data_IF_550731354745
#
_entry.id   IF_550731354745
#
_cell.length_a   1.000
_cell.length_b   1.000
_cell.length_c   1.000
_cell.angle_alpha   90.00
_cell.angle_beta   90.00
_cell.angle_gamma   90.00
#
_symmetry.space_group_name_H-M   'P 1'
#
loop_
_entity.id
_entity.type
_entity.pdbx_description
1 polymer ?
#
# COMPACT_ATOMS: atom_id res chain seq x y z
N UNK A 1 -35.23 -15.41 -2.59
CA UNK A 1 -33.51 -15.23 -3.32
C UNK A 1 -32.53 -16.17 -3.00
N UNK A 2 -32.90 -17.72 -3.65
CA UNK A 2 -32.13 -18.43 -4.89
C UNK A 2 -30.84 -18.73 -4.70
N UNK A 3 -31.03 -19.91 -4.27
CA UNK A 3 -29.86 -21.24 -3.81
C UNK A 3 -29.09 -20.95 -5.26
N UNK A 4 -29.63 -21.11 -6.33
CA UNK A 4 -29.07 -20.88 -8.16
C UNK A 4 -28.49 -19.76 -8.11
N UNK A 5 -29.15 -18.60 -7.49
CA UNK A 5 -28.23 -17.25 -7.70
C UNK A 5 -26.82 -17.12 -7.10
N UNK A 6 -27.09 -17.98 -5.77
CA UNK A 6 -25.62 -18.40 -4.76
C UNK A 6 -24.56 -19.31 -5.98
N UNK A 7 -25.16 -20.54 -6.02
CA UNK A 7 -24.22 -20.99 -6.91
C UNK A 7 -23.51 -20.15 -8.80
N UNK A 8 -24.33 -19.71 -9.28
CA UNK A 8 -23.82 -18.67 -10.61
C UNK A 8 -22.74 -17.58 -9.61
N UNK A 9 -23.09 -16.77 -8.64
CA UNK A 9 -22.35 -15.75 -7.92
C UNK A 9 -20.57 -16.14 -7.46
N UNK A 10 -21.32 -17.95 -7.01
CA UNK A 10 -19.60 -18.39 -6.68
C UNK A 10 -19.28 -19.58 -8.18
N UNK A 11 -19.92 -19.48 -8.60
CA UNK A 11 -19.06 -19.95 -9.98
C UNK A 11 -17.90 -18.89 -10.52
N UNK A 12 -18.83 -17.93 -10.49
CA UNK A 12 -18.49 -16.33 -11.46
C UNK A 12 -17.30 -15.69 -10.66
N UNK A 13 -17.42 -16.06 -8.70
CA UNK A 13 -16.18 -15.44 -8.17
C UNK A 13 -15.20 -16.53 -7.86
N UNK A 14 -15.56 -17.65 -8.47
CA UNK A 14 -14.10 -18.89 -8.45
C UNK A 14 -13.44 -18.08 -9.40
N UNK A 15 -11.77 -18.34 -8.43
CA UNK A 15 -10.12 -17.57 -9.28
C UNK A 15 -10.01 -18.43 -9.94
N UNK A 16 -10.02 -18.10 -11.40
CA UNK A 16 -9.35 -18.89 -12.21
C UNK A 16 -8.06 -18.09 -12.46
N UNK A 17 -7.11 -19.15 -12.92
CA UNK A 17 -5.32 -18.69 -13.00
C UNK A 17 -5.09 -18.06 -11.78
N UNK A 18 -2.82 -17.88 -12.06
CA UNK A 18 -2.36 -17.53 -11.62
C UNK A 18 -1.76 -15.86 -12.02
N UNK A 19 -1.67 -15.42 -11.24
CA UNK A 19 -0.63 -14.08 -11.53
C UNK A 19 0.93 -14.37 -11.71
N UNK A 20 1.26 -13.96 -12.44
CA UNK A 20 2.78 -13.91 -12.23
C UNK A 20 3.45 -12.58 -11.56
N UNK A 21 4.25 -12.58 -10.78
CA UNK A 21 5.17 -12.00 -9.94
C UNK A 21 5.60 -10.55 -11.08
N UNK A 22 5.92 -10.97 -12.13
CA UNK A 22 6.49 -9.97 -13.27
C UNK A 22 5.26 -9.05 -13.60
N UNK A 23 4.65 -9.41 -13.87
CA UNK A 23 2.56 -9.15 -14.27
C UNK A 23 2.21 -7.93 -13.29
N UNK A 24 2.59 -8.36 -12.01
CA UNK A 24 2.04 -7.55 -10.78
C UNK A 24 2.95 -6.46 -10.84
N UNK A 25 4.60 -6.73 -11.11
CA UNK A 25 5.41 -5.65 -11.06
C UNK A 25 5.07 -4.41 -11.86
N UNK A 26 4.62 -5.25 -12.81
CA UNK A 26 4.38 -4.17 -14.45
C UNK A 26 3.20 -3.16 -14.17
N UNK A 27 2.15 -4.06 -13.32
CA UNK A 27 0.84 -3.20 -13.44
C UNK A 27 1.29 -1.80 -11.98
N UNK A 28 2.11 -2.60 -10.79
CA UNK A 28 2.52 -1.48 -10.10
C UNK A 28 3.24 -0.33 -10.47
N UNK A 29 4.28 -0.57 -11.32
CA UNK A 29 4.77 0.49 -12.37
C UNK A 29 3.96 1.36 -13.24
N UNK A 30 2.97 0.42 -13.67
CA UNK A 30 2.72 1.40 -14.96
C UNK A 30 2.01 2.98 -14.76
N UNK A 31 1.27 3.05 -13.42
CA UNK A 31 0.38 4.35 -13.40
C UNK A 31 1.92 5.44 -13.39
N UNK A 32 3.04 5.03 -12.48
CA UNK A 32 4.18 6.16 -12.18
C UNK A 32 4.86 6.34 -13.45
N UNK A 33 4.92 5.31 -14.99
CA UNK A 33 5.45 5.27 -15.89
C UNK A 33 4.10 6.49 -16.52
N UNK A 34 3.13 6.58 -16.42
CA UNK A 34 1.63 7.03 -16.90
C UNK A 34 2.13 8.83 -16.17
N UNK A 35 2.60 9.03 -14.73
CA UNK A 35 2.39 10.07 -14.33
C UNK A 35 3.64 10.84 -15.32
N UNK A 36 5.00 10.24 -15.29
CA UNK A 36 6.61 11.00 -15.86
C UNK A 36 5.92 11.10 -17.51
N UNK A 37 5.24 10.49 -17.92
CA UNK A 37 4.71 10.58 -19.67
C UNK A 37 3.28 11.68 -19.29
N UNK A 38 2.50 12.07 -18.92
CA UNK A 38 1.90 13.10 -18.21
C UNK A 38 3.13 14.40 -17.93
N UNK A 39 3.60 14.05 -17.31
CA UNK A 39 4.53 15.63 -17.06
C UNK A 39 5.07 16.00 -18.03
N UNK A 40 5.69 15.30 -19.01
CA UNK A 40 6.34 15.61 -20.36
C UNK A 40 5.86 15.72 -21.45
N UNK A 41 3.97 15.76 -20.83
CA UNK A 41 2.95 16.36 -22.14
C UNK A 41 2.56 17.89 -21.44
N UNK A 42 2.32 17.84 -19.93
CA UNK A 42 2.26 19.44 -19.87
C UNK A 42 3.57 20.27 -19.98
N UNK A 43 4.55 19.81 -19.86
CA UNK A 43 5.60 20.94 -20.04
C UNK A 43 5.64 21.10 -21.29
N UNK A 44 5.68 20.24 -22.42
CA UNK A 44 6.03 19.86 -23.96
C UNK A 44 4.61 21.41 -24.75
N UNK A 45 3.83 21.35 -24.13
CA UNK A 45 2.54 22.18 -24.41
C UNK A 45 2.48 23.24 -23.43
N UNK A 46 3.50 23.64 -22.53
CA UNK A 46 3.30 24.60 -21.71
C UNK A 46 1.93 25.02 -20.93
N UNK A 47 1.57 23.42 -20.14
CA UNK A 47 0.05 23.74 -19.71
C UNK A 47 0.10 24.13 -18.38
N UNK A 48 1.45 24.02 -17.82
CA UNK A 48 1.24 24.49 -15.82
C UNK A 48 0.39 25.50 -15.71
N UNK A 49 -0.67 26.38 -16.18
CA UNK A 49 -0.98 27.47 -15.63
C UNK A 49 -1.86 27.01 -15.13
N UNK A 50 -1.90 27.50 -13.61
CA UNK A 50 -3.24 27.16 -12.52
C UNK A 50 -4.73 27.65 -12.92
N UNK A 51 -4.86 28.44 -14.41
CA UNK A 51 -6.02 28.44 -14.86
C UNK A 51 -6.61 27.71 -15.34
N UNK A 52 -5.91 26.70 -16.02
CA UNK A 52 -6.52 25.26 -17.06
C UNK A 52 -6.98 24.15 -16.13
N UNK A 53 -7.41 24.38 -14.71
CA UNK A 53 -7.60 22.84 -14.13
C UNK A 53 -8.75 22.01 -14.70
N UNK A 54 -9.58 22.51 -15.24
CA UNK A 54 -10.41 21.19 -16.30
C UNK A 54 -9.64 20.52 -17.22
N UNK A 55 -8.77 21.31 -18.13
CA UNK A 55 -7.77 20.63 -18.96
C UNK A 55 -7.25 19.76 -18.95
N UNK A 56 -6.37 20.25 -17.57
CA UNK A 56 -5.21 19.19 -16.78
C UNK A 56 -6.13 18.03 -16.35
N UNK A 57 -7.50 17.89 -15.33
CA UNK A 57 -8.32 16.73 -15.49
C UNK A 57 -8.79 16.08 -16.85
N UNK A 58 -8.91 16.38 -17.91
CA UNK A 58 -9.40 15.88 -19.15
C UNK A 58 -7.99 15.05 -19.18
N UNK A 59 -6.73 16.20 -19.35
CA UNK A 59 -5.18 15.26 -19.66
C UNK A 59 -5.28 13.86 -18.61
N UNK A 60 -5.73 14.28 -16.97
CA UNK A 60 -5.29 12.79 -16.41
C UNK A 60 -6.43 12.03 -16.57
N UNK A 61 -7.47 12.17 -16.99
CA UNK A 61 -8.51 11.05 -17.11
C UNK A 61 -8.03 9.62 -18.78
N UNK A 62 -7.53 10.76 -19.69
CA UNK A 62 -7.17 10.05 -20.81
C UNK A 62 -5.81 9.58 -20.59
N UNK A 63 -4.69 10.21 -19.94
CA UNK A 63 -3.57 9.77 -19.96
C UNK A 63 -3.75 8.77 -18.95
N UNK A 64 -3.86 9.40 -17.74
CA UNK A 64 -3.69 8.08 -16.73
C UNK A 64 -4.77 7.42 -16.22
N UNK A 65 -6.12 7.51 -16.39
CA UNK A 65 -7.34 6.84 -15.72
C UNK A 65 -7.18 6.22 -16.65
N UNK A 66 -7.80 6.10 -17.99
CA UNK A 66 -8.75 5.34 -18.96
C UNK A 66 -7.19 4.24 -19.71
N UNK A 67 -6.24 4.54 -19.27
CA UNK A 67 -5.03 3.32 -19.94
C UNK A 67 -5.12 2.02 -18.47
N UNK A 68 -5.18 2.77 -17.42
CA UNK A 68 -4.99 2.12 -16.12
C UNK A 68 -6.41 0.92 -16.34
N UNK A 69 -7.39 1.41 -16.37
CA UNK A 69 -9.06 0.72 -16.71
C UNK A 69 -8.79 -0.31 -17.87
N UNK A 70 -8.50 0.28 -19.01
CA UNK A 70 -7.78 -0.89 -19.71
C UNK A 70 -7.23 -1.74 -19.78
N UNK A 71 -6.16 -1.44 -19.15
CA UNK A 71 -5.11 -2.50 -18.93
C UNK A 71 -5.43 -3.87 -17.78
N UNK A 72 -6.28 -3.22 -16.48
CA UNK A 72 -6.64 -3.84 -15.81
C UNK A 72 -8.01 -5.02 -16.01
N UNK A 73 -8.37 -4.48 -17.34
CA UNK A 73 -9.80 -4.84 -17.84
C UNK A 73 -9.27 -5.70 -19.44
N UNK A 74 -9.38 -5.36 -20.47
CA UNK A 74 -9.86 -5.63 -22.01
C UNK A 74 -8.13 -6.10 -22.27
N UNK A 75 -6.96 -5.34 -21.64
CA UNK A 75 -5.95 -5.98 -22.15
C UNK A 75 -5.13 -6.34 -20.97
N UNK A 76 -5.84 -7.12 -20.24
CA UNK A 76 -4.95 -7.70 -19.26
C UNK A 76 -3.98 -9.13 -19.57
N UNK A 77 -4.53 -9.12 -20.86
CA UNK A 77 -3.50 -10.41 -21.40
C UNK A 77 -2.04 -9.69 -22.47
N UNK A 78 -1.96 -8.96 -22.18
CA UNK A 78 -0.96 -8.01 -22.97
C UNK A 78 -0.06 -6.85 -22.03
N UNK A 79 -0.55 -7.26 -20.39
CA UNK A 79 0.29 -6.20 -19.79
C UNK A 79 1.50 -5.88 -19.96
N UNK A 80 2.45 -6.93 -19.74
CA UNK A 80 4.01 -6.74 -19.72
C UNK A 80 4.51 -6.52 -21.43
N UNK A 81 3.71 -6.20 -22.53
CA UNK A 81 3.89 -5.50 -23.50
C UNK A 81 3.90 -4.39 -23.92
N UNK A 82 2.79 -3.87 -23.08
CA UNK A 82 1.99 -2.46 -22.89
C UNK A 82 2.98 -1.36 -22.26
N UNK A 83 3.04 -1.83 -20.69
CA UNK A 83 4.14 -1.53 -20.05
C UNK A 83 5.26 -1.34 -20.60
N UNK A 84 6.12 -2.32 -21.13
CA UNK A 84 7.69 -2.29 -22.01
C UNK A 84 7.36 -0.92 -22.86
N UNK A 85 6.28 -0.93 -24.15
CA UNK A 85 5.82 -0.13 -25.19
C UNK A 85 6.11 1.23 -24.38
N UNK A 86 5.56 1.68 -22.85
CA UNK A 86 5.03 3.03 -22.51
C UNK A 86 6.68 3.18 -21.77
N UNK A 87 7.32 2.43 -21.43
CA UNK A 87 8.50 2.70 -20.92
C UNK A 87 9.35 3.11 -22.04
N UNK A 88 9.40 2.42 -23.16
CA UNK A 88 10.15 3.11 -24.38
C UNK A 88 9.91 4.05 -24.75
N UNK A 89 8.76 4.45 -25.29
CA UNK A 89 7.69 5.68 -25.21
C UNK A 89 8.36 6.99 -24.67
N UNK A 90 8.57 6.71 -23.09
CA UNK A 90 9.08 7.81 -22.33
C UNK A 90 10.50 7.92 -22.68
N UNK A 91 11.16 6.66 -22.66
CA UNK A 91 12.68 7.01 -23.10
C UNK A 91 13.09 7.73 -24.11
N UNK A 92 12.29 7.20 -25.61
CA UNK A 92 12.54 7.76 -26.74
C UNK A 92 11.97 9.32 -26.88
N UNK A 93 10.97 9.90 -25.78
CA UNK A 93 10.48 11.66 -25.43
C UNK A 93 11.88 12.03 -24.70
N UNK A 94 12.43 11.34 -23.58
CA UNK A 94 13.68 11.89 -23.10
C UNK A 94 14.82 12.51 -24.50
N UNK A 95 14.66 11.48 -24.94
CA UNK A 95 16.06 12.10 -26.11
C UNK A 95 15.73 12.80 -26.95
N UNK A 96 14.67 13.03 -27.19
CA UNK A 96 14.27 14.36 -28.40
C UNK A 96 14.63 15.66 -27.94
N UNK A 97 15.67 16.33 -28.82
CA UNK A 97 16.28 17.88 -28.17
C UNK A 97 15.28 18.73 -28.29
N UNK A 98 14.81 18.91 -27.22
CA UNK A 98 13.61 20.19 -26.84
C UNK A 98 14.73 21.56 -26.55
N UNK A 99 15.32 22.08 -27.35
CA UNK A 99 16.15 23.05 -26.90
C UNK A 99 15.43 23.80 -25.71
N UNK A 100 14.43 23.99 -25.25
CA UNK A 100 13.87 24.71 -24.38
C UNK A 100 13.43 23.96 -22.95
N UNK A 101 13.96 22.66 -22.84
CA UNK A 101 13.66 22.62 -21.65
C UNK A 101 15.01 21.99 -20.82
N UNK A 102 15.75 22.23 -21.02
CA UNK A 102 16.92 22.32 -20.21
C UNK A 102 17.01 23.45 -19.06
N UNK A 103 15.97 24.65 -19.26
CA UNK A 103 16.12 25.63 -18.30
C UNK A 103 14.94 24.85 -16.76
N UNK A 104 14.04 24.14 -17.54
CA UNK A 104 13.08 23.75 -16.72
C UNK A 104 13.29 22.40 -16.12
N UNK A 105 14.15 21.23 -16.75
CA UNK A 105 14.38 20.20 -16.09
C UNK A 105 15.55 20.34 -15.51
N UNK A 106 16.41 21.54 -15.19
CA UNK A 106 17.40 21.79 -14.25
C UNK A 106 16.20 22.32 -12.63
N UNK A 107 14.73 22.73 -13.52
CA UNK A 107 13.97 23.15 -11.95
C UNK A 107 13.43 21.18 -11.62
N UNK A 108 13.34 20.22 -12.05
CA UNK A 108 13.04 18.46 -11.97
C UNK A 108 14.46 18.39 -10.53
N UNK A 109 15.36 18.85 -10.16
CA UNK A 109 16.32 19.03 -9.57
C UNK A 109 15.54 19.14 -7.74
N UNK A 110 13.91 19.79 -8.19
CA UNK A 110 13.04 20.20 -6.65
C UNK A 110 11.60 19.96 -7.00
N UNK A 111 11.60 18.77 -7.33
CA UNK A 111 10.06 18.01 -6.98
C UNK A 111 10.52 17.49 -5.26
N UNK A 112 9.91 18.89 -4.29
CA UNK A 112 9.40 18.73 -3.15
C UNK A 112 9.37 17.12 -3.06
N UNK A 113 10.01 16.40 -2.13
CA UNK A 113 10.14 15.36 -1.57
C UNK A 113 8.02 14.58 -1.23
N UNK A 114 7.49 15.82 -1.06
CA UNK A 114 6.25 15.67 -0.26
C UNK A 114 5.11 15.51 -2.00
N UNK A 115 5.57 16.06 -3.29
CA UNK A 115 4.83 15.89 -4.00
C UNK A 115 5.09 14.27 -4.93
N UNK A 116 6.08 14.03 -4.71
CA UNK A 116 6.10 12.24 -5.13
C UNK A 116 6.11 11.46 -4.56
N UNK A 117 5.64 11.57 -2.94
CA UNK A 117 4.76 11.19 -1.94
C UNK A 117 3.13 11.19 -2.13
N UNK A 118 2.56 12.48 -2.39
CA UNK A 118 1.44 12.38 -2.68
C UNK A 118 1.28 11.81 -3.90
N UNK A 119 2.12 11.60 -5.27
CA UNK A 119 1.91 11.02 -6.58
C UNK A 119 1.56 9.26 -6.30
N UNK A 120 2.93 8.86 -5.79
CA UNK A 120 2.57 7.47 -5.18
C UNK A 120 0.96 7.24 -4.61
N UNK A 121 0.77 7.79 -3.45
CA UNK A 121 -0.58 7.61 -2.64
C UNK A 121 -1.75 7.63 -3.45
N UNK A 122 -1.62 8.94 -4.83
CA UNK A 122 -2.42 9.20 -5.73
C UNK A 122 -2.65 7.17 -6.30
N UNK A 123 -1.49 6.94 -7.40
CA UNK A 123 -1.69 5.79 -7.78
C UNK A 123 -2.39 4.34 -6.79
N UNK A 124 -1.94 4.58 -5.79
CA UNK A 124 -2.53 2.96 -4.87
C UNK A 124 -3.52 3.83 -4.66
N UNK A 125 -3.95 4.51 -4.51
CA UNK A 125 -5.61 4.49 -4.56
C UNK A 125 -6.38 4.58 -5.55
N UNK A 126 -6.12 5.29 -6.87
CA UNK A 126 -6.61 4.75 -7.96
C UNK A 126 -6.34 3.65 -8.15
N UNK A 127 -5.55 2.86 -8.59
CA UNK A 127 -5.60 1.26 -8.88
C UNK A 127 -6.31 0.72 -7.65
N UNK A 128 -6.18 0.71 -6.38
CA UNK A 128 -7.68 0.12 -5.41
C UNK A 128 -8.87 0.54 -6.12
N UNK A 129 -9.39 1.84 -6.23
CA UNK A 129 -10.35 1.98 -6.11
C UNK A 129 -11.34 1.01 -7.28
N UNK A 130 -10.52 1.21 -8.68
CA UNK A 130 -10.63 0.74 -9.77
C UNK A 130 -10.69 -1.17 -9.16
N UNK A 131 -9.84 -1.32 -8.69
CA UNK A 131 -9.57 -3.39 -8.73
C UNK A 131 -10.72 -3.43 -7.29
N UNK A 132 -11.27 -2.57 -6.48
CA UNK A 132 -12.59 -3.03 -5.75
C UNK A 132 -13.47 -2.97 -6.50
N UNK A 133 -14.25 -2.04 -7.69
CA UNK A 133 -14.66 -1.90 -7.90
C UNK A 133 -14.83 -3.18 -9.59
N UNK A 134 -14.21 -3.08 -10.05
CA UNK A 134 -13.39 -3.73 -11.72
C UNK A 134 -13.68 -5.23 -11.30
N UNK A 135 -13.25 -5.97 -10.01
CA UNK A 135 -13.10 -7.32 -10.05
C UNK A 135 -14.72 -8.10 -10.07
N UNK A 136 -15.80 -7.03 -9.38
CA UNK A 136 -16.58 -7.94 -8.77
C UNK A 136 -17.61 -8.07 -10.96
N UNK A 137 -16.99 -7.17 -11.78
CA UNK A 137 -17.58 -7.32 -13.18
C UNK A 137 -16.67 -8.52 -13.90
N UNK A 138 -17.40 -9.46 -14.92
CA UNK A 138 -16.97 -10.59 -15.71
C UNK A 138 -16.50 -10.10 -16.53
N UNK A 139 -15.67 -8.74 -16.90
CA UNK A 139 -14.59 -8.21 -17.66
C UNK A 139 -13.19 -7.99 -16.93
N UNK A 140 -13.32 -8.05 -16.05
CA UNK A 140 -12.01 -7.74 -14.66
C UNK A 140 -11.65 -9.42 -14.96
N UNK A 141 -10.29 -10.16 -14.76
CA UNK A 141 -9.97 -11.27 -15.00
C UNK A 141 -9.73 -11.92 -13.11
N UNK A 142 -10.21 -12.58 -13.10
CA UNK A 142 -10.26 -12.86 -11.53
C UNK A 142 -9.17 -13.64 -11.07
N UNK A 143 -7.82 -13.85 -12.03
CA UNK A 143 -6.42 -14.08 -11.20
C UNK A 143 -6.20 -13.39 -10.17
N UNK A 144 -6.72 -11.81 -10.69
CA UNK A 144 -6.03 -10.30 -9.86
C UNK A 144 -6.84 -10.15 -8.36
N UNK A 145 -7.97 -10.83 -7.98
CA UNK A 145 -8.43 -11.60 -6.98
C UNK A 145 -7.55 -11.87 -5.89
N UNK A 146 -8.20 -11.66 -4.63
CA UNK A 146 -7.52 -12.46 -3.38
C UNK A 146 -7.36 -13.13 -3.34
N UNK A 147 -6.21 -14.33 -2.95
CA UNK A 147 -5.77 -16.01 -2.99
C UNK A 147 -6.32 -15.81 -1.36
N UNK A 148 -6.84 -17.04 -1.34
CA UNK A 148 -7.90 -18.07 -0.64
C UNK A 148 -6.15 -18.83 0.37
N UNK A 149 -5.74 -19.50 -0.37
CA UNK A 149 -4.54 -20.19 -0.05
C UNK A 149 -3.55 -20.13 -0.13
N UNK A 150 -2.90 -20.26 -1.72
CA UNK A 150 -1.50 -20.02 -1.75
C UNK A 150 -1.24 -19.01 -3.14
N UNK A 151 -0.82 -18.12 -3.30
CA UNK A 151 0.05 -16.98 -3.72
C UNK A 151 -0.34 -15.71 -3.78
N UNK A 152 -0.20 -14.58 -4.56
CA UNK A 152 -0.26 -13.18 -4.43
C UNK A 152 -1.11 -12.50 -5.65
N UNK A 153 -1.84 -11.92 -5.31
CA UNK A 153 -2.93 -11.26 -6.01
C UNK A 153 -3.00 -9.92 -6.05
N UNK A 154 -3.41 -8.95 -7.10
CA UNK A 154 -3.38 -7.68 -6.89
C UNK A 154 -3.74 -7.07 -5.67
N UNK A 155 -5.18 -7.45 -5.76
CA UNK A 155 -5.90 -7.01 -4.48
C UNK A 155 -4.69 -7.45 -2.65
N UNK A 156 -4.03 -8.32 -2.93
CA UNK A 156 -2.61 -8.21 -1.47
C UNK A 156 -2.18 -7.75 -2.11
N UNK A 157 -1.31 -7.63 -3.40
CA UNK A 157 -0.37 -6.12 -3.25
C UNK A 157 -1.16 -5.23 -2.38
N UNK A 158 -2.32 -4.70 -3.06
CA UNK A 158 -3.04 -3.58 -3.39
C UNK A 158 -3.17 -3.03 -1.07
N UNK A 159 -3.24 -4.01 -0.68
CA UNK A 159 -3.59 -4.12 1.28
C UNK A 159 -1.99 -3.80 1.55
N UNK A 160 -0.92 -4.90 0.84
CA UNK A 160 0.51 -3.96 1.32
C UNK A 160 0.80 -2.52 0.62
N UNK A 161 0.33 -2.36 -0.27
CA UNK A 161 0.71 -1.08 -0.62
C UNK A 161 0.16 0.42 -0.12
N UNK A 162 -1.02 -0.36 0.56
CA UNK A 162 -1.67 0.60 1.60
C UNK A 162 -0.65 1.19 2.72
N UNK A 163 -0.50 0.15 3.29
CA UNK A 163 0.22 0.31 4.40
C UNK A 163 1.66 0.54 4.21
N UNK A 164 2.09 0.05 3.13
CA UNK A 164 3.21 1.20 2.30
C UNK A 164 3.05 2.55 2.66
N UNK A 165 2.00 3.27 1.86
CA UNK A 165 1.97 4.46 1.65
C UNK A 165 1.76 4.95 2.68
N UNK A 166 0.91 4.01 4.07
CA UNK A 166 0.61 4.76 5.21
C UNK A 166 2.02 5.12 5.92
N UNK A 167 3.09 4.40 5.99
CA UNK A 167 4.54 4.63 6.57
C UNK A 167 5.18 5.18 6.40
N UNK A 168 5.06 5.78 5.14
CA UNK A 168 5.99 6.91 4.00
C UNK A 168 5.44 7.94 4.93
N UNK A 169 3.70 8.24 4.49
CA UNK A 169 3.32 9.44 5.31
C UNK A 169 3.90 9.65 6.56
N UNK A 170 3.45 8.67 7.58
CA UNK A 170 4.43 8.71 8.52
C UNK A 170 5.61 9.08 9.06
N UNK A 171 6.78 8.67 8.04
CA UNK A 171 8.18 9.25 8.16
C UNK A 171 8.16 10.45 8.13
N UNK A 172 7.27 11.69 7.38
CA UNK A 172 7.33 12.46 7.94
C UNK A 172 6.98 13.36 9.32
N UNK A 173 6.63 12.80 9.50
CA UNK A 173 5.96 13.19 10.92
C UNK A 173 7.38 13.32 12.05
N UNK A 174 7.88 11.88 11.98
CA UNK A 174 8.87 11.22 12.77
C UNK A 174 10.38 11.98 12.19
N UNK A 175 10.53 12.71 11.22
CA UNK A 175 11.28 12.99 10.84
C UNK A 175 11.41 14.21 11.35
N UNK A 176 10.36 15.44 10.99
CA UNK A 176 10.29 16.86 11.59
C UNK A 176 10.26 16.75 13.25
N UNK A 177 9.59 15.43 14.01
CA UNK A 177 9.61 15.88 15.01
C UNK A 177 11.29 15.28 15.67
N UNK A 178 12.00 14.76 15.11
CA UNK A 178 13.52 14.31 14.92
C UNK A 178 14.21 15.98 14.60
N UNK A 179 14.00 16.84 14.32
CA UNK A 179 14.40 18.01 13.67
C UNK A 179 14.43 19.07 14.55
N UNK A 180 13.08 19.25 14.77
CA UNK A 180 12.08 20.49 15.74
C UNK A 180 11.85 19.37 17.48
N UNK A 181 13.24 19.34 18.01
CA UNK A 181 12.93 18.37 19.23
C UNK A 181 12.16 19.94 20.11
N UNK A 182 11.10 19.58 20.26
CA UNK A 182 10.12 20.60 21.34
C UNK A 182 8.72 20.41 20.96
N UNK A 183 8.67 20.41 19.73
CA UNK A 183 7.24 20.31 18.65
C UNK A 183 6.99 19.36 18.88
N UNK A 184 6.76 18.35 19.63
CA UNK A 184 6.25 16.89 19.96
C UNK A 184 4.86 17.02 19.83
N UNK A 185 3.84 16.80 18.98
CA UNK A 185 2.13 16.54 18.86
C UNK A 185 1.97 15.21 19.91
N UNK A 186 1.27 15.32 20.82
CA UNK A 186 0.36 14.59 21.79
C UNK A 186 0.52 13.54 21.37
N UNK A 187 0.49 12.24 21.92
CA UNK A 187 0.45 10.95 21.76
C UNK A 187 -0.94 11.08 21.22
N UNK A 188 -1.71 11.27 22.23
CA UNK A 188 -3.19 11.82 22.13
C UNK A 188 -4.01 12.43 21.02
N UNK A 189 -3.45 13.25 20.38
CA UNK A 189 -3.57 14.35 19.01
C UNK A 189 -3.55 13.16 18.00
N UNK A 190 -2.33 12.57 17.97
CA UNK A 190 -2.11 11.55 16.59
C UNK A 190 -2.97 10.08 16.79
N UNK A 191 -3.61 9.61 18.29
CA UNK A 191 -4.50 8.60 18.06
C UNK A 191 -5.33 9.12 17.56
N UNK A 192 -6.25 9.97 18.26
CA UNK A 192 -7.40 10.78 18.26
C UNK A 192 -7.96 11.02 16.49
N UNK A 193 -6.38 11.01 15.69
CA UNK A 193 -6.74 11.87 14.04
C UNK A 193 -5.93 10.35 13.43
N UNK A 194 -5.76 9.88 13.68
CA UNK A 194 -5.17 8.28 12.96
C UNK A 194 -5.77 6.85 13.61
N UNK A 195 -5.66 6.46 14.41
CA UNK A 195 -6.16 5.26 15.07
C UNK A 195 -7.70 4.79 15.21
N UNK A 196 -8.25 6.60 16.18
CA UNK A 196 -9.78 6.21 16.32
C UNK A 196 -10.59 6.66 14.70
N UNK A 197 -10.18 7.08 13.66
CA UNK A 197 -11.14 7.20 12.48
C UNK A 197 -11.26 5.48 11.49
N UNK A 198 -10.19 4.78 11.91
CA UNK A 198 -9.71 3.65 11.52
C UNK A 198 -10.79 2.80 12.03
N UNK A 199 -10.76 3.18 13.83
CA UNK A 199 -11.22 1.63 14.48
C UNK A 199 -13.13 1.96 14.02
N UNK A 200 -13.26 3.80 13.69
CA UNK A 200 -14.67 3.73 13.21
C UNK A 200 -15.41 3.40 12.25
N UNK A 201 -14.37 3.11 11.33
CA UNK A 201 -14.62 2.70 9.58
C UNK A 201 -14.68 1.06 10.38
N UNK A 202 -13.57 1.02 10.95
CA UNK A 202 -13.86 -0.59 11.04
C UNK A 202 -15.28 -1.27 11.61
N UNK A 203 -15.50 -0.62 12.98
CA UNK A 203 -16.58 -1.03 13.38
C UNK A 203 -18.08 -0.75 12.55
N UNK A 204 -17.89 0.16 11.76
CA UNK A 204 -19.22 0.85 10.94
C UNK A 204 -19.27 -0.27 9.91
N UNK A 205 -17.97 -0.75 9.17
CA UNK A 205 -17.90 -1.84 8.71
C UNK A 205 -18.69 -3.52 8.84
N UNK A 206 -18.25 -3.74 9.88
CA UNK A 206 -18.78 -4.91 10.37
C UNK A 206 -20.76 -5.13 10.76
N UNK A 207 -20.64 -3.55 11.32
CA UNK A 207 -22.25 -3.66 11.58
C UNK A 207 -23.03 -3.60 10.43
N UNK A 208 -22.69 -2.86 9.36
CA UNK A 208 -23.22 -2.76 8.15
C UNK A 208 -23.25 -4.18 7.50
N UNK A 209 -22.12 -4.72 7.26
CA UNK A 209 -22.30 -5.87 6.77
C UNK A 209 -23.17 -6.96 7.69
N UNK A 210 -23.25 -7.04 8.98
CA UNK A 210 -24.50 -7.74 10.01
C UNK A 210 -25.59 -7.20 9.42
N UNK A 211 -25.94 -6.32 9.38
CA UNK A 211 -26.90 -5.50 9.36
C UNK A 211 -27.69 -5.94 7.64
N UNK A 212 -27.29 -5.55 6.82
CA UNK A 212 -27.20 -6.21 6.07
C UNK A 212 -27.26 -7.90 5.36
N UNK A 213 -27.12 -8.37 6.19
CA UNK A 213 -26.52 -10.21 5.91
C UNK A 213 -25.81 -10.29 4.69
N UNK A 214 -24.50 -9.83 4.37
CA UNK A 214 -23.65 -9.72 3.47
C UNK A 214 -22.74 -11.03 3.34
N UNK A 215 -22.27 -11.89 2.77
CA UNK A 215 -21.81 -12.79 2.53
C UNK A 215 -20.52 -12.25 2.58
N UNK A 216 -19.59 -12.99 3.69
CA UNK A 216 -18.47 -11.97 3.84
C UNK A 216 -17.25 -13.40 3.68
N UNK A 217 -16.59 -12.98 2.79
CA UNK A 217 -15.25 -14.17 2.51
C UNK A 217 -14.79 -14.36 4.06
N UNK A 218 -14.92 -15.45 5.05
CA UNK A 218 -14.11 -15.85 6.20
C UNK A 218 -12.53 -15.93 6.47
N UNK A 219 -12.48 -16.45 5.17
CA UNK A 219 -11.06 -16.97 4.92
C UNK A 219 -10.27 -15.56 4.59
N UNK A 220 -10.56 -14.78 4.64
CA UNK A 220 -9.44 -13.36 4.31
C UNK A 220 -9.09 -12.47 5.49
N UNK A 221 -9.88 -12.67 6.62
CA UNK A 221 -9.34 -11.75 7.85
C UNK A 221 -10.33 -12.24 8.89
N UNK A 222 -11.14 -13.43 9.10
CA UNK A 222 -11.75 -13.50 9.96
C UNK A 222 -13.46 -13.36 10.09
N UNK A 223 -14.34 -13.84 11.12
CA UNK A 223 -16.13 -13.56 11.29
C UNK A 223 -15.83 -11.87 12.09
N UNK A 224 -14.87 -11.24 12.62
CA UNK A 224 -15.77 -10.42 12.43
C UNK A 224 -14.56 -9.02 12.44
N UNK A 225 -13.24 -9.59 12.18
CA UNK A 225 -12.11 -9.23 11.77
C UNK A 225 -12.13 -8.30 10.31
N UNK A 226 -11.69 -7.07 9.96
CA UNK A 226 -11.47 -6.54 8.20
C UNK A 226 -10.34 -5.82 8.61
N UNK A 227 -10.24 -5.30 7.54
CA UNK A 227 -8.35 -4.33 7.15
C UNK A 227 -8.51 -3.13 7.86
N UNK A 228 -9.29 -2.54 8.26
CA UNK A 228 -9.76 -0.77 8.88
C UNK A 228 -8.97 -1.92 10.30
N UNK A 229 -9.37 -2.45 11.00
CA UNK A 229 -8.56 -2.81 12.00
C UNK A 229 -7.31 -3.41 12.06
N UNK A 230 -6.51 -3.81 11.15
CA UNK A 230 -5.59 -3.97 10.71
C UNK A 230 -4.78 -2.78 10.91
N UNK A 231 -5.17 -2.34 9.98
CA UNK A 231 -4.85 -0.81 10.02
C UNK A 231 -4.37 0.12 11.28
N UNK A 232 -5.10 -0.01 11.84
CA UNK A 232 -5.83 0.65 13.07
C UNK A 232 -4.94 -0.10 13.85
N UNK A 233 -4.78 -1.10 14.56
CA UNK A 233 -3.63 -1.82 15.30
C UNK A 233 -2.01 -1.44 14.66
N UNK A 234 -1.75 -1.54 13.60
CA UNK A 234 -0.78 -1.04 12.79
C UNK A 234 -0.09 0.35 13.56
N UNK A 235 -0.96 1.19 12.90
CA UNK A 235 -0.90 2.89 13.51
C UNK A 235 -0.52 2.73 14.83
N UNK A 236 -1.67 2.22 15.76
CA UNK A 236 -1.12 2.15 17.53
C UNK A 236 -0.29 1.93 17.21
N UNK A 237 0.46 0.70 17.38
CA UNK A 237 1.86 -0.12 17.44
C UNK A 237 3.05 1.14 17.27
N UNK A 238 2.76 1.44 15.96
CA UNK A 238 3.70 2.56 15.15
C UNK A 238 3.51 3.60 16.36
N UNK A 239 2.62 4.38 16.93
CA UNK A 239 2.63 5.31 17.58
C UNK A 239 3.12 4.98 19.43
N UNK A 240 3.00 4.17 19.62
CA UNK A 240 4.09 3.58 20.66
C UNK A 240 5.08 3.65 20.55
N UNK A 241 5.92 3.38 19.13
CA UNK A 241 7.24 3.18 19.20
C UNK A 241 7.63 4.37 18.93
N UNK A 242 7.27 5.17 18.27
CA UNK A 242 7.62 6.55 17.50
C UNK A 242 7.32 7.83 18.17
N UNK A 243 6.25 7.87 19.20
CA UNK A 243 5.66 9.72 19.64
C UNK A 243 6.22 8.97 21.19
N UNK A 244 6.32 10.43 21.39
CA UNK A 244 6.93 10.41 23.04
C UNK A 244 5.75 9.94 24.35
N UNK A 245 5.73 8.82 24.45
CA UNK A 245 5.42 7.97 25.73
C UNK A 245 6.34 7.49 26.73
N UNK A 246 5.67 6.99 27.92
CA UNK A 246 6.97 6.74 29.11
C UNK A 246 7.83 5.23 28.38
N UNK A 247 7.57 4.56 27.25
CA UNK A 247 7.58 3.26 27.00
C UNK A 247 9.00 3.47 25.71
N UNK A 248 9.02 5.03 24.83
CA UNK A 248 9.43 5.20 23.55
C UNK A 248 10.28 6.27 23.93
N UNK A 249 10.10 7.08 25.28
CA UNK A 249 11.02 8.50 25.61
C UNK A 249 12.52 8.16 25.53
N UNK A 250 13.05 6.93 26.11
CA UNK A 250 14.13 6.44 25.70
C UNK A 250 14.77 6.47 24.23
N UNK A 251 13.68 5.76 23.61
CA UNK A 251 14.43 6.01 22.28
C UNK A 251 13.92 6.81 21.15
N UNK A 252 13.42 7.55 21.54
CA UNK A 252 13.38 8.96 21.22
C UNK A 252 14.50 10.15 20.98
N UNK A 253 15.15 9.48 22.08
CA UNK A 253 16.71 10.97 22.21
C UNK A 253 18.04 10.39 21.73
N UNK A 254 17.60 8.94 20.76
CA UNK A 254 18.86 8.24 19.91
C UNK A 254 18.95 9.22 19.07
N UNK A 255 20.13 8.96 17.86
CA UNK A 255 20.07 9.44 16.56
C UNK A 255 19.61 8.91 15.68
N UNK A 256 19.28 9.54 14.79
CA UNK A 256 18.00 9.28 13.68
C UNK A 256 18.76 7.96 13.11
N UNK A 257 19.96 7.55 13.01
CA UNK A 257 20.82 6.81 12.42
C UNK A 257 20.30 5.60 13.21
N UNK A 258 20.22 5.61 15.01
CA UNK A 258 20.38 4.27 15.79
C UNK A 258 18.72 4.21 15.54
N UNK A 259 17.55 5.01 15.18
CA UNK A 259 16.28 4.86 15.17
C UNK A 259 15.96 4.50 14.12
N UNK A 260 16.52 4.32 12.71
CA UNK A 260 16.62 3.75 11.52
C UNK A 260 16.71 2.05 12.13
N UNK A 261 17.75 2.17 12.29
CA UNK A 261 18.43 0.51 12.84
C UNK A 261 17.48 0.20 13.60
N UNK A 262 16.65 0.23 14.76
CA UNK A 262 15.99 0.23 15.26
C UNK A 262 14.98 -0.90 14.82
N UNK A 263 14.18 0.40 13.86
CA UNK A 263 13.20 0.12 13.05
C UNK A 263 13.30 -1.05 12.62
N UNK A 264 14.43 -0.78 11.62
CA UNK A 264 14.72 -2.64 11.04
C UNK A 264 14.59 -3.48 11.71
N UNK A 265 15.61 -3.51 13.06
CA UNK A 265 15.23 -5.14 13.82
C UNK A 265 13.88 -5.03 14.19
N UNK A 266 13.23 -3.82 14.49
CA UNK A 266 11.78 -4.63 14.67
C UNK A 266 10.87 -5.19 13.70
N UNK A 267 11.34 -4.35 12.61
CA UNK A 267 10.75 -5.03 10.95
C UNK A 267 11.24 -6.88 11.23
N UNK A 268 12.27 -6.58 11.56
CA UNK A 268 12.96 -8.43 11.02
C UNK A 268 12.24 -9.15 12.06
N UNK A 269 12.28 -8.69 12.87
CA UNK A 269 11.24 -9.31 14.30
C UNK A 269 9.89 -9.81 14.18
N UNK A 270 9.00 -8.67 13.61
CA UNK A 270 7.92 -9.09 12.94
C UNK A 270 7.87 -10.13 11.73
N UNK A 271 8.64 -9.82 11.14
CA UNK A 271 8.51 -10.77 9.77
C UNK A 271 9.05 -12.30 10.23
N UNK A 272 9.63 -12.55 11.37
CA UNK A 272 10.24 -13.78 11.79
C UNK A 272 9.25 -14.01 12.73
N UNK A 273 8.32 -13.38 13.19
CA UNK A 273 7.06 -13.96 14.28
C UNK A 273 6.06 -14.03 13.03
N UNK A 274 5.77 -13.53 12.23
CA UNK A 274 4.69 -14.15 10.90
C UNK A 274 4.94 -14.78 10.39
N UNK A 275 6.14 -15.71 10.37
CA UNK A 275 6.53 -17.18 9.93
C UNK A 275 6.38 -18.19 11.07
N UNK A 276 7.00 -17.67 11.89
CA UNK A 276 6.73 -19.29 13.29
C UNK A 276 5.44 -19.16 13.64
N UNK A 277 4.88 -18.08 13.95
CA UNK A 277 3.66 -17.65 15.55
C UNK A 277 2.34 -18.90 14.09
N UNK A 278 2.31 -18.93 12.91
CA UNK A 278 1.24 -20.10 12.90
C UNK A 278 2.10 -21.67 12.83
N UNK A 279 3.03 -21.80 12.91
CA UNK A 279 3.72 -23.18 13.38
C UNK A 279 3.53 -23.17 14.53
N UNK A 280 3.50 -22.31 15.71
CA UNK A 280 3.78 -22.67 16.94
C UNK A 280 2.34 -22.56 17.40
N UNK A 281 1.62 -22.08 16.72
CA UNK A 281 0.07 -22.26 17.41
C UNK A 281 -0.60 -23.36 16.50
N UNK A 282 -0.30 -24.30 15.39
CA UNK A 282 -0.46 -25.43 15.13
C UNK A 282 0.18 -26.38 14.29
N UNK A 283 1.48 -26.96 15.29
CA UNK A 283 2.37 -27.41 14.83
C UNK A 283 2.50 -29.17 14.38
N UNK A 284 0.97 -29.67 14.77
CA UNK A 284 1.03 -30.65 13.21
C UNK A 284 0.15 -30.85 12.49
N UNK A 285 0.24 -29.24 11.57
CA UNK A 285 -0.93 -29.29 10.79
C UNK A 285 -0.24 -28.29 9.72
N UNK A 286 1.38 -27.53 9.94
CA UNK A 286 1.80 -26.82 9.08
C UNK A 286 3.22 -27.76 8.21
N UNK A 287 2.98 -28.84 8.68
CA UNK A 287 4.08 -30.11 8.93
C UNK A 287 4.79 -30.37 7.41
N UNK A 288 3.86 -30.31 6.32
CA UNK A 288 4.71 -30.44 4.88
C UNK A 288 4.71 -29.33 4.23
N UNK A 289 4.59 -28.06 3.98
CA UNK A 289 4.46 -27.31 3.37
C UNK A 289 4.50 -25.30 4.29
N UNK A 290 5.00 -24.92 4.27
CA UNK A 290 5.44 -23.26 4.81
C UNK A 290 3.82 -22.52 4.19
N UNK A 291 2.49 -22.79 4.06
CA UNK A 291 1.69 -22.25 3.17
C UNK A 291 0.43 -22.73 4.05
N UNK A 292 -0.31 -22.08 4.26
CA UNK A 292 -1.95 -22.69 4.33
C UNK A 292 -2.34 -24.01 3.51
N UNK A 293 -2.50 -24.78 4.12
CA UNK A 293 -3.07 -26.33 3.90
C UNK A 293 -4.83 -25.96 4.01
N UNK A 294 -5.46 -26.74 2.65
CA UNK A 294 -6.89 -26.74 2.54
C UNK A 294 -7.46 -27.78 4.18
N UNK A 295 -6.51 -28.62 4.50
CA UNK A 295 -6.80 -29.24 5.92
C UNK A 295 -6.70 -28.07 7.21
N UNK A 296 -5.72 -27.09 7.34
CA UNK A 296 -6.06 -26.48 8.38
C UNK A 296 -7.33 -25.26 7.80
N UNK A 297 -7.43 -25.12 7.18
CA UNK A 297 -8.70 -23.98 6.97
C UNK A 297 -10.02 -24.52 7.18
N UNK A 298 -9.96 -25.99 6.67
CA UNK A 298 -10.93 -26.81 7.12
C UNK A 298 -10.94 -27.00 8.89
N UNK A 299 -9.78 -27.19 9.67
CA UNK A 299 -10.05 -27.43 11.10
C UNK A 299 -10.17 -26.29 11.49
N UNK A 300 -9.63 -24.65 11.11
CA UNK A 300 -10.00 -23.72 11.59
C UNK A 300 -11.50 -23.35 11.39
N UNK A 301 -12.46 -23.79 10.44
CA UNK A 301 -13.70 -23.65 10.33
C UNK A 301 -14.36 -24.44 11.09
N UNK A 302 -14.09 -25.58 11.98
CA UNK A 302 -14.63 -26.06 12.23
C UNK A 302 -14.40 -25.63 14.06
N UNK A 303 -13.48 -24.91 14.40
CA UNK A 303 -13.52 -24.31 15.50
C UNK A 303 -13.62 -23.25 15.58
N UNK A 304 -14.13 -22.39 14.66
CA UNK A 304 -14.09 -20.84 14.86
C UNK A 304 -15.18 -20.48 15.85
N UNK A 305 -15.92 -21.66 16.60
CA UNK A 305 -17.22 -21.58 17.15
C UNK A 305 -16.45 -20.96 19.41
N UNK A 306 -15.33 -21.65 18.94
CA UNK A 306 -14.60 -22.17 20.57
C UNK A 306 -13.72 -20.94 20.79
N UNK A 307 -13.57 -19.57 20.39
CA UNK A 307 -13.07 -18.92 20.55
C UNK A 307 -12.96 -17.36 19.68
N UNK A 308 -12.93 -16.26 19.88
CA UNK A 308 -13.10 -15.15 19.44
C UNK A 308 -11.84 -14.79 18.88
N UNK A 309 -10.32 -15.61 19.07
CA UNK A 309 -8.83 -15.81 18.97
C UNK A 309 -9.34 -16.94 17.33
N UNK A 310 -9.86 -17.46 17.74
CA UNK A 310 -9.95 -19.00 16.16
C UNK A 310 -10.82 -18.29 14.98
N UNK A 311 -11.98 -17.53 15.36
CA UNK A 311 -13.04 -16.83 14.85
C UNK A 311 -12.28 -15.65 14.01
N UNK A 312 -10.69 -14.98 14.67
CA UNK A 312 -10.46 -13.88 13.56
C UNK A 312 -8.86 -14.41 13.50
N UNK A 313 -8.66 -15.75 13.20
CA UNK A 313 -7.21 -16.25 13.39
C UNK A 313 -6.59 -15.31 12.24
N UNK A 314 -7.03 -15.39 10.70
CA UNK A 314 -6.40 -14.46 9.99
C UNK A 314 -6.33 -13.62 9.61
N UNK A 315 -7.30 -12.62 10.46
CA UNK A 315 -6.48 -11.35 10.74
C UNK A 315 -5.65 -10.74 12.00
N UNK A 316 -5.63 -11.85 12.79
CA UNK A 316 -4.44 -11.54 14.12
C UNK A 316 -3.23 -12.07 13.51
N UNK A 317 -3.34 -13.33 12.63
CA UNK A 317 -1.68 -13.75 12.14
C UNK A 317 -1.05 -12.56 11.36
N UNK A 318 -1.86 -12.22 10.26
CA UNK A 318 -1.68 -11.38 8.96
C UNK A 318 -1.43 -9.90 9.84
N UNK A 319 -1.36 -9.62 10.64
CA UNK A 319 -0.63 -8.08 11.58
C UNK A 319 0.55 -8.48 11.64
N UNK A 320 0.97 -9.44 12.06
CA UNK A 320 2.95 -8.99 11.59
C UNK A 320 3.09 -9.24 10.95
N UNK A 321 3.03 -9.54 9.66
CA UNK A 321 3.35 -9.49 8.46
C UNK A 321 3.05 -8.29 8.29
N UNK A 322 2.15 -7.25 8.13
CA UNK A 322 1.54 -5.89 7.86
C UNK A 322 2.72 -5.22 8.93
N UNK A 323 2.71 -5.02 10.06
CA UNK A 323 3.68 -4.76 11.12
C UNK A 323 5.24 -4.61 10.31
N UNK A 324 5.65 -5.63 9.72
CA UNK A 324 7.20 -6.02 9.32
C UNK A 324 7.09 -5.12 8.16
N UNK A 325 5.85 -5.01 7.00
CA UNK A 325 6.07 -4.36 5.98
C UNK A 325 5.86 -2.57 6.36
N UNK A 326 4.89 -2.02 7.30
CA UNK A 326 5.04 -0.77 8.01
C UNK A 326 6.52 -0.59 8.28
N UNK A 327 7.23 -1.13 9.29
CA UNK A 327 8.54 -1.10 9.79
C UNK A 327 9.57 -0.73 9.00
N UNK A 328 9.40 -2.16 7.84
CA UNK A 328 10.26 -1.48 7.20
C UNK A 328 10.57 -0.27 5.84
N UNK A 329 9.40 0.16 5.65
CA UNK A 329 9.22 1.08 4.87
C UNK A 329 8.94 2.45 5.37
N UNK A 330 8.66 2.49 6.73
CA UNK A 330 8.85 3.62 7.58
C UNK A 330 10.67 3.73 7.88
N UNK A 331 11.25 2.51 7.72
CA UNK A 331 13.13 2.94 8.04
C UNK A 331 13.42 3.42 6.51
N UNK A 332 13.11 2.67 5.29
CA UNK A 332 13.72 3.17 4.22
C UNK A 332 13.10 5.08 3.54
N UNK A 333 11.78 5.03 4.24
CA UNK A 333 11.67 6.48 3.46
C UNK A 333 12.11 7.44 4.37
N UNK A 334 12.54 7.16 6.01
CA UNK A 334 13.57 7.88 7.15
C UNK A 334 14.73 8.05 6.19
N UNK A 335 15.53 6.87 5.42
CA UNK A 335 16.50 6.64 5.10
C UNK A 335 16.83 7.80 3.75
N UNK A 336 15.29 7.82 3.08
CA UNK A 336 15.26 8.32 1.53
C UNK A 336 15.07 10.16 2.09
N UNK A 337 14.22 10.51 3.23
CA UNK A 337 14.34 11.67 3.55
C UNK A 337 16.10 12.16 4.10
N UNK A 338 16.49 11.44 4.72
CA UNK A 338 17.93 11.68 5.32
C UNK A 338 19.02 12.21 4.40
N UNK A 339 18.81 11.34 3.31
CA UNK A 339 19.90 11.46 1.99
C UNK A 339 19.28 12.65 1.35
N UNK A 340 18.21 13.17 1.00
CA UNK A 340 17.36 14.45 0.05
C UNK A 340 17.60 15.50 0.90
N UNK A 341 17.78 15.85 2.24
CA UNK A 341 18.66 16.62 3.04
C UNK A 341 19.60 17.02 3.51
N UNK A 342 20.67 16.08 3.45
CA UNK A 342 21.74 16.18 3.40
C UNK A 342 22.57 17.15 1.90
N UNK A 343 21.55 16.84 0.71
CA UNK A 343 21.75 17.01 -0.51
C UNK A 343 21.44 18.79 -0.42
N UNK A 344 20.52 19.16 0.09
CA UNK A 344 19.87 20.62 0.15
C UNK A 344 21.05 21.40 0.82
N UNK A 345 21.51 20.93 2.30
CA UNK A 345 22.22 21.90 2.41
C UNK A 345 23.70 21.64 2.11
N UNK A 346 24.27 21.00 0.96
CA UNK A 346 25.37 20.90 0.98
C UNK A 346 26.04 21.57 -0.62
N UNK A 347 24.30 21.86 -1.35
CA UNK A 347 23.93 23.36 -1.99
C UNK A 347 23.55 24.58 -2.04
N UNK A 348 23.38 24.81 -0.36
CA UNK A 348 23.34 25.87 0.08
C UNK A 348 24.44 26.57 0.63
N UNK A 349 25.56 25.16 1.03
CA UNK A 349 26.81 26.57 1.46
C UNK A 349 27.66 26.37 -0.06
N UNK A 350 27.59 25.60 -0.94
CA UNK A 350 28.44 25.94 -2.19
C UNK A 350 27.80 27.07 -3.44
N UNK A 351 26.38 27.97 -2.99
CA UNK A 351 25.88 29.29 -3.63
C UNK A 351 26.54 30.06 -2.67
N UNK A 352 26.91 30.03 -1.34
CA UNK A 352 27.90 31.27 -0.95
C UNK A 352 28.95 31.28 -0.98
N UNK A 353 29.66 30.52 -1.80
CA UNK A 353 31.31 30.95 -2.30
C UNK A 353 31.40 31.60 -3.17
#
# INVERSE_FOLDING_TARGET
>A
MNKSNNNEYDELTKRIGFTSMIELICICLFPLILQCLRSLVCIHFNILSKNRFYLSLIIDYFIILLPIILLLTLLSSYIIIIVISCIVIFLLWLLLPNYNQMNSFGNFHFFPTDILIAYLRTTIYILSCIMIYAIDLPICPRRFAKSELNGVGLMDVGTGLFICASSISGSKLIWYMNIYRGNSKRFLDCTLNSVVPCLLLGLLRTLLIQMSNYHQNIVEYGVHWNFFYTIALIRAISLVVTTENPISSYLITFSLKKQILFYYVVSSIFLIFSEFLPIIICPEYFQTRWQFNPRTLHYINDNRSKSLWIANFEGVTSLFGYASIYFFNLSSSLIFRSYLSTDTNNDSNNGCS
#
